data_IF_318301976113
#
_entry.id   IF_318301976113
#
_cell.length_a   1.000
_cell.length_b   1.000
_cell.length_c   1.000
_cell.angle_alpha   90.00
_cell.angle_beta   90.00
_cell.angle_gamma   90.00
#
_symmetry.space_group_name_H-M   'P 1'
#
loop_
_entity.id
_entity.type
_entity.pdbx_description
1 polymer ?
#
# COMPACT_ATOMS: atom_id res chain seq x y z
N UNK A 1 3.85 4.77 -13.51
CA UNK A 1 2.95 3.66 -12.67
C UNK A 1 2.91 2.23 -13.52
N UNK A 2 1.96 2.25 -14.18
CA UNK A 2 1.24 0.79 -14.94
C UNK A 2 2.56 0.27 -15.01
N UNK A 3 3.51 0.33 -15.86
CA UNK A 3 4.27 -1.01 -16.01
C UNK A 3 5.21 -1.21 -14.98
N UNK A 4 5.74 -0.44 -13.93
CA UNK A 4 6.37 -0.87 -12.39
C UNK A 4 5.35 -1.53 -11.71
N UNK A 5 3.94 -1.04 -11.66
CA UNK A 5 3.14 -1.99 -11.19
C UNK A 5 2.72 -3.53 -11.84
N UNK A 6 3.27 -3.72 -13.07
CA UNK A 6 2.71 -4.80 -13.56
C UNK A 6 4.35 -5.54 -14.16
N UNK A 7 4.95 -5.43 -13.92
CA UNK A 7 6.48 -5.82 -15.08
C UNK A 7 7.45 -5.73 -13.89
N UNK A 8 7.59 -4.63 -12.97
CA UNK A 8 8.36 -4.35 -11.80
C UNK A 8 9.32 -3.13 -12.55
N UNK A 9 9.91 -3.05 -11.56
CA UNK A 9 11.42 -1.79 -12.12
C UNK A 9 12.62 -2.61 -13.05
N UNK A 10 12.52 -3.99 -12.62
CA UNK A 10 13.89 -4.33 -12.86
C UNK A 10 13.77 -4.45 -14.75
N UNK A 11 12.74 -5.35 -14.61
CA UNK A 11 11.79 -6.07 -15.98
C UNK A 11 10.95 -5.00 -17.10
N UNK A 12 11.64 -3.48 -16.41
CA UNK A 12 10.78 -2.43 -17.30
C UNK A 12 12.21 -1.94 -18.12
N UNK A 13 12.07 -1.54 -19.38
CA UNK A 13 13.66 -0.91 -20.09
C UNK A 13 12.94 0.56 -20.09
N UNK A 14 13.39 1.65 -20.62
CA UNK A 14 13.50 2.77 -21.07
C UNK A 14 12.95 2.98 -22.49
N UNK A 15 13.05 1.93 -23.34
CA UNK A 15 11.95 1.37 -24.24
C UNK A 15 10.67 1.51 -24.32
N UNK A 16 10.78 0.95 -22.92
CA UNK A 16 9.25 0.45 -22.49
C UNK A 16 8.29 1.63 -21.84
N UNK A 17 8.72 2.36 -21.30
CA UNK A 17 8.53 3.36 -20.89
C UNK A 17 8.45 4.57 -22.02
N UNK A 18 9.17 4.82 -23.01
CA UNK A 18 8.76 5.66 -24.11
C UNK A 18 7.50 5.01 -24.98
N UNK A 19 7.54 3.57 -25.14
CA UNK A 19 6.63 3.48 -26.10
C UNK A 19 5.20 3.77 -25.17
N UNK A 20 5.07 3.45 -23.62
CA UNK A 20 4.10 4.06 -23.40
C UNK A 20 3.80 5.05 -22.86
N UNK A 21 4.59 5.80 -22.86
CA UNK A 21 4.48 7.53 -22.38
C UNK A 21 3.83 7.76 -23.90
N UNK A 22 4.20 7.39 -25.13
CA UNK A 22 4.55 7.96 -26.75
C UNK A 22 5.65 9.22 -26.78
N UNK A 23 6.44 9.04 -25.97
CA UNK A 23 7.53 10.21 -25.70
C UNK A 23 8.65 9.85 -26.41
N UNK A 24 9.15 10.67 -27.23
CA UNK A 24 10.83 10.37 -27.62
C UNK A 24 11.74 10.16 -26.76
N UNK A 25 13.31 9.66 -27.15
CA UNK A 25 14.64 9.87 -26.46
C UNK A 25 14.47 10.83 -25.68
N UNK A 26 14.41 11.73 -26.51
CA UNK A 26 14.76 13.37 -25.94
C UNK A 26 13.67 13.55 -25.24
N UNK A 27 12.22 13.45 -25.50
CA UNK A 27 11.31 14.02 -24.79
C UNK A 27 11.48 13.50 -23.18
N UNK A 28 11.92 12.17 -23.46
CA UNK A 28 11.83 11.52 -22.00
C UNK A 28 13.16 12.41 -21.00
N UNK A 29 14.59 12.44 -21.63
CA UNK A 29 15.38 12.74 -20.81
C UNK A 29 15.64 14.29 -21.03
N UNK A 30 14.98 15.26 -21.52
CA UNK A 30 14.39 16.77 -20.89
C UNK A 30 13.50 16.33 -19.56
N UNK A 31 12.98 15.72 -18.86
CA UNK A 31 12.47 15.19 -17.59
C UNK A 31 13.06 14.76 -16.65
N UNK A 32 14.00 13.90 -17.19
CA UNK A 32 14.36 12.70 -16.06
C UNK A 32 15.61 12.14 -16.71
N UNK A 33 16.60 12.49 -15.97
CA UNK A 33 18.01 12.25 -16.32
C UNK A 33 18.70 10.43 -16.30
N UNK A 34 17.64 9.63 -15.15
CA UNK A 34 17.92 8.42 -15.10
C UNK A 34 16.46 7.66 -15.18
N UNK A 35 16.95 6.47 -15.50
CA UNK A 35 15.44 5.35 -14.83
C UNK A 35 15.49 5.95 -13.69
N UNK A 36 15.84 5.48 -12.31
CA UNK A 36 16.29 5.94 -11.21
C UNK A 36 15.56 7.41 -10.64
N UNK A 37 15.59 8.32 -11.50
CA UNK A 37 14.37 9.46 -11.53
C UNK A 37 13.51 9.18 -11.70
N UNK A 38 13.08 8.63 -12.83
CA UNK A 38 11.70 7.95 -13.33
C UNK A 38 10.85 7.55 -11.80
N UNK A 39 11.85 6.25 -11.40
CA UNK A 39 11.27 5.56 -10.14
C UNK A 39 10.87 6.51 -8.90
N UNK A 40 11.66 7.06 -8.97
CA UNK A 40 11.41 8.60 -7.63
C UNK A 40 10.34 8.39 -8.07
N UNK A 41 10.10 9.47 -9.06
CA UNK A 41 8.68 10.48 -9.22
C UNK A 41 7.55 8.92 -9.68
N UNK A 42 7.57 7.65 -9.90
CA UNK A 42 6.26 7.11 -9.83
C UNK A 42 6.32 6.81 -8.57
N UNK A 43 6.82 6.84 -7.25
CA UNK A 43 7.23 6.53 -6.36
C UNK A 43 6.14 7.52 -5.59
N UNK A 44 7.04 8.95 -5.96
CA UNK A 44 6.14 9.92 -5.05
C UNK A 44 4.62 9.99 -5.15
N UNK A 45 4.18 9.77 -6.47
CA UNK A 45 2.91 9.82 -7.97
C UNK A 45 2.07 8.56 -7.01
N UNK A 46 2.80 7.87 -6.39
CA UNK A 46 2.06 6.16 -6.17
C UNK A 46 1.54 6.60 -4.75
N UNK A 47 2.80 7.02 -3.86
CA UNK A 47 2.43 7.90 -2.78
C UNK A 47 0.78 8.50 -2.59
N UNK A 48 1.18 9.62 -3.48
CA UNK A 48 -0.19 11.15 -3.42
C UNK A 48 -1.15 9.76 -3.84
N UNK A 49 -1.44 9.10 -4.57
CA UNK A 49 -2.77 8.50 -5.02
C UNK A 49 -3.10 7.00 -3.87
N UNK A 50 -2.00 6.61 -2.93
CA UNK A 50 -2.32 5.87 -2.29
C UNK A 50 -2.99 6.31 -0.98
N UNK A 51 -2.28 7.59 -0.29
CA UNK A 51 -2.66 8.38 0.39
C UNK A 51 -4.46 8.68 0.21
N UNK A 52 -4.79 9.46 -1.14
CA UNK A 52 -5.87 10.16 -1.74
C UNK A 52 -7.33 9.35 -1.45
N UNK A 53 -7.02 7.82 -1.63
CA UNK A 53 -8.06 6.76 -1.78
C UNK A 53 -7.73 6.12 -0.13
N UNK A 54 -6.97 5.59 0.38
CA UNK A 54 -6.75 5.17 1.71
C UNK A 54 -7.24 5.60 2.73
N UNK A 55 -7.21 7.12 2.86
CA UNK A 55 -7.41 8.15 4.00
C UNK A 55 -8.35 8.45 3.58
N UNK A 56 -9.09 8.55 2.33
CA UNK A 56 -10.83 8.92 2.28
C UNK A 56 -11.54 9.16 3.33
N UNK A 57 -11.96 10.10 3.98
CA UNK A 57 -13.21 9.85 4.82
C UNK A 57 -12.99 9.51 6.37
N UNK A 58 -11.27 9.10 6.76
CA UNK A 58 -10.70 9.06 7.71
C UNK A 58 -11.25 10.31 8.88
N UNK A 59 -11.23 11.31 8.29
CA UNK A 59 -11.19 12.59 9.38
C UNK A 59 -12.43 12.50 9.73
N UNK A 60 -13.68 12.12 8.85
CA UNK A 60 -14.99 12.12 9.69
C UNK A 60 -15.16 11.20 10.54
N UNK A 61 -14.32 10.48 10.62
CA UNK A 61 -14.52 9.41 11.75
C UNK A 61 -14.04 10.02 13.20
N UNK A 62 -14.54 9.38 14.24
CA UNK A 62 -14.76 9.98 15.59
C UNK A 62 -13.53 8.61 16.26
N UNK A 63 -14.13 7.53 15.79
CA UNK A 63 -13.02 6.43 16.82
C UNK A 63 -12.56 6.21 16.33
N UNK A 64 -11.15 6.18 17.16
CA UNK A 64 -9.96 5.67 15.98
C UNK A 64 -9.92 4.02 15.72
N UNK A 65 -10.55 3.09 16.26
CA UNK A 65 -10.88 2.00 15.72
C UNK A 65 -11.50 1.51 14.82
N UNK A 66 -12.45 2.64 14.48
CA UNK A 66 -13.41 2.94 13.43
C UNK A 66 -12.50 3.20 11.77
N UNK A 67 -11.55 3.91 12.53
CA UNK A 67 -10.07 4.74 11.51
C UNK A 67 -9.82 3.45 10.76
N UNK A 68 -9.03 2.65 11.60
CA UNK A 68 -8.34 1.35 10.86
C UNK A 68 -9.60 0.73 10.25
N UNK A 69 -10.72 0.48 10.51
CA UNK A 69 -11.24 -0.17 9.98
C UNK A 69 -11.79 0.49 8.37
N UNK A 70 -11.85 1.27 8.50
CA UNK A 70 -12.16 2.12 7.58
C UNK A 70 -10.95 2.42 6.40
N UNK A 71 -9.39 2.53 6.87
CA UNK A 71 -8.02 2.18 6.21
C UNK A 71 -8.17 0.75 5.31
N UNK A 72 -8.69 -0.08 6.05
CA UNK A 72 -8.82 -1.60 5.23
C UNK A 72 -9.91 -1.82 4.35
N UNK A 73 -10.93 -0.93 4.55
CA UNK A 73 -11.79 -1.05 3.57
C UNK A 73 -11.63 -0.35 2.48
N UNK A 74 -11.60 1.23 2.45
CA UNK A 74 -10.46 1.87 1.79
C UNK A 74 -9.49 0.70 0.23
N UNK A 75 -8.63 0.35 1.28
CA UNK A 75 -7.61 -0.80 0.82
C UNK A 75 -7.92 -1.56 0.02
N UNK A 76 -8.88 -2.02 0.37
CA UNK A 76 -9.89 -3.27 -0.60
C UNK A 76 -10.78 -2.78 -2.02
N UNK A 77 -11.38 -1.95 -1.14
CA UNK A 77 -12.09 -1.41 -2.31
C UNK A 77 -11.88 -0.35 -3.65
N UNK A 78 -11.39 0.48 -2.65
CA UNK A 78 -10.67 1.80 -3.40
C UNK A 78 -9.20 1.88 -4.01
N UNK A 79 -8.53 0.88 -3.51
CA UNK A 79 -6.90 0.98 -4.06
C UNK A 79 -6.95 -0.33 -4.71
N UNK A 80 -6.70 -1.86 -4.17
CA UNK A 80 -6.98 -2.97 -5.09
C UNK A 80 -7.52 -3.09 -6.09
N UNK A 81 -8.89 -3.03 -6.06
CA UNK A 81 -9.69 -3.25 -7.20
C UNK A 81 -9.46 -2.04 -8.07
N UNK A 82 -8.98 -1.06 -7.98
CA UNK A 82 -8.34 -0.26 -9.42
C UNK A 82 -7.14 -0.68 -9.91
N UNK A 83 -7.86 -1.52 -11.02
CA UNK A 83 -6.74 -2.21 -12.06
C UNK A 83 -6.57 -1.21 -13.34
N UNK A 84 -7.14 0.03 -13.25
CA UNK A 84 -6.95 1.27 -13.88
C UNK A 84 -5.60 1.53 -14.02
N UNK A 85 -5.11 2.22 -12.60
CA UNK A 85 -3.95 2.91 -12.39
C UNK A 85 -2.77 1.56 -12.08
N UNK A 86 -3.02 0.51 -10.98
CA UNK A 86 -1.94 -0.24 -11.10
C UNK A 86 -2.92 -2.25 -10.88
N UNK A 87 -2.79 -1.92 -12.55
CA UNK A 87 -2.99 -3.45 -13.09
C UNK A 87 -2.39 -4.52 -12.15
N UNK A 88 -0.96 -4.55 -11.96
CA UNK A 88 -0.43 -5.69 -11.32
C UNK A 88 -0.73 -5.65 -9.79
N UNK A 89 -1.70 -4.60 -9.23
CA UNK A 89 -1.66 -4.54 -7.84
C UNK A 89 -1.42 -3.74 -6.97
N UNK A 90 -0.83 -3.78 -6.13
CA UNK A 90 -0.20 -2.90 -4.93
C UNK A 90 1.40 -2.85 -5.35
N UNK A 91 1.70 -1.12 -6.20
CA UNK A 91 2.87 -1.49 -6.57
C UNK A 91 4.15 -1.26 -5.51
N UNK A 92 4.01 -1.18 -4.12
CA UNK A 92 4.77 -0.79 -3.38
C UNK A 92 5.26 -2.42 -2.75
N UNK A 93 4.10 -3.13 -3.09
CA UNK A 93 4.45 -5.15 -2.39
C UNK A 93 5.36 -5.15 -3.55
N UNK A 94 4.68 -5.17 -4.76
CA UNK A 94 5.58 -5.39 -6.21
C UNK A 94 6.99 -5.31 -5.68
N UNK A 95 7.18 -3.82 -5.53
CA UNK A 95 8.38 -3.55 -5.95
C UNK A 95 9.50 -3.66 -4.47
N UNK A 96 8.52 -3.61 -3.61
CA UNK A 96 9.22 -4.16 -2.66
C UNK A 96 10.01 -5.88 -2.55
N UNK A 97 9.34 -6.49 -3.38
CA UNK A 97 9.96 -7.89 -3.17
C UNK A 97 10.90 -8.00 -4.63
N UNK A 98 10.78 -7.50 -5.11
CA UNK A 98 11.89 -7.25 -6.81
C UNK A 98 12.93 -6.48 -6.44
N UNK A 99 13.11 -5.65 -5.34
CA UNK A 99 14.27 -4.69 -4.80
C UNK A 99 14.96 -4.95 -3.75
N UNK A 100 14.59 -5.94 -3.17
CA UNK A 100 14.90 -6.11 -1.55
C UNK A 100 16.73 -6.11 -1.82
N UNK A 101 17.58 -6.87 -1.92
CA UNK A 101 18.80 -6.86 -1.55
C UNK A 101 19.96 -5.69 -2.98
N UNK A 102 18.78 -5.86 -4.19
CA UNK A 102 19.68 -5.21 -5.47
C UNK A 102 19.51 -4.05 -5.55
N UNK A 103 18.41 -3.18 -4.99
CA UNK A 103 18.77 -1.91 -4.85
C UNK A 103 18.57 -1.20 -3.28
N UNK A 104 19.54 -1.15 -2.22
CA UNK A 104 19.34 -1.14 -1.01
C UNK A 104 18.83 0.54 -0.71
N UNK A 105 19.07 1.61 -1.74
CA UNK A 105 18.07 2.87 -1.75
C UNK A 105 16.98 3.09 -1.70
N UNK A 106 16.48 2.40 -2.81
CA UNK A 106 15.20 1.92 -3.33
C UNK A 106 14.64 1.42 -2.27
N UNK A 107 15.13 0.10 -2.06
CA UNK A 107 14.18 -0.49 -1.07
C UNK A 107 13.87 0.21 0.78
N UNK A 108 15.22 0.98 1.00
CA UNK A 108 15.04 2.17 1.75
C UNK A 108 13.65 2.82 1.81
N UNK A 109 13.34 3.34 0.48
CA UNK A 109 12.62 4.41 0.48
C UNK A 109 11.33 3.99 0.37
N UNK A 110 11.03 2.71 0.04
CA UNK A 110 9.89 1.67 0.16
C UNK A 110 9.79 1.05 1.49
N UNK A 111 10.67 0.77 2.09
CA UNK A 111 10.67 0.70 3.68
C UNK A 111 10.32 2.39 4.49
N UNK A 112 10.27 2.99 4.41
CA UNK A 112 9.57 4.16 4.78
C UNK A 112 8.27 4.53 5.18
N UNK A 113 7.68 4.16 4.09
CA UNK A 113 6.47 4.44 3.35
C UNK A 113 5.61 3.20 4.51
N UNK A 114 6.25 1.91 4.32
CA UNK A 114 5.82 0.72 5.55
C UNK A 114 6.08 1.01 6.72
N UNK A 115 6.84 1.86 7.65
CA UNK A 115 6.98 2.35 9.18
C UNK A 115 6.17 3.35 9.25
N UNK A 116 5.76 4.46 8.27
CA UNK A 116 4.91 5.38 8.80
C UNK A 116 3.62 4.52 8.34
N UNK A 117 3.39 3.79 7.74
CA UNK A 117 1.86 3.72 7.67
C UNK A 117 1.65 2.28 9.07
N UNK A 118 2.50 1.72 9.47
CA UNK A 118 2.55 1.00 10.16
C UNK A 118 2.00 1.67 12.13
N UNK A 119 3.19 3.06 12.08
CA UNK A 119 3.09 4.14 12.73
C UNK A 119 1.67 4.58 12.97
N UNK A 120 1.10 4.53 11.88
CA UNK A 120 -0.44 5.60 11.95
C UNK A 120 -1.07 4.46 12.22
N UNK A 121 -1.21 3.00 11.73
CA UNK A 121 -2.45 1.95 12.34
C UNK A 121 -1.77 2.14 13.94
N UNK A 122 -0.29 1.83 14.10
CA UNK A 122 -0.43 1.45 16.00
C UNK A 122 -1.03 2.87 16.85
N UNK A 123 -0.51 4.38 16.36
CA UNK A 123 -0.87 5.23 16.78
C UNK A 123 -3.02 5.12 16.73
N UNK A 124 -3.58 5.13 15.69
CA UNK A 124 -5.17 4.19 16.37
C UNK A 124 -5.09 3.39 17.37
N UNK A 125 -4.90 2.78 16.88
CA UNK A 125 -5.03 1.67 18.09
C UNK A 125 -4.64 1.59 19.40
N UNK A 126 -3.41 2.52 19.77
CA UNK A 126 -3.30 3.08 21.02
C UNK A 126 -4.04 4.24 21.60
N UNK A 127 -4.94 4.94 20.61
CA UNK A 127 -5.88 5.91 20.83
C UNK A 127 -7.00 5.02 21.53
N UNK A 128 -7.47 3.81 20.76
CA UNK A 128 -8.66 3.01 20.56
C UNK A 128 -8.00 2.40 22.44
N UNK A 129 -7.16 2.15 22.86
CA UNK A 129 -6.70 1.57 23.69
C UNK A 129 -6.67 2.87 24.79
N UNK A 130 -6.68 3.43 24.87
CA UNK A 130 -7.01 4.91 25.48
C UNK A 130 -8.14 5.26 25.89
N UNK A 131 -9.35 5.32 24.56
CA UNK A 131 -10.64 5.57 25.04
C UNK A 131 -11.30 4.26 25.40
N UNK A 132 -11.02 3.22 25.56
CA UNK A 132 -11.57 2.09 25.80
C UNK A 132 -12.64 1.34 25.09
N UNK A 133 -12.12 1.22 23.67
CA UNK A 133 -12.56 0.81 22.60
C UNK A 133 -11.91 -0.78 22.63
N UNK A 134 -10.08 -0.85 22.93
CA UNK A 134 -9.72 -1.82 23.05
C UNK A 134 -8.93 -2.33 24.62
N UNK A 135 -9.10 -3.40 25.09
CA UNK A 135 -8.84 -3.81 26.12
C UNK A 135 -7.37 -3.83 26.48
N UNK A 136 -7.12 -3.60 27.88
CA UNK A 136 -5.45 -2.69 28.03
C UNK A 136 -4.95 -3.69 28.00
N UNK A 137 -5.51 -5.40 27.68
CA UNK A 137 -4.16 -5.88 27.84
C UNK A 137 -3.23 -6.23 26.36
N UNK A 138 -4.18 -5.97 25.70
CA UNK A 138 -3.77 -5.81 24.18
C UNK A 138 -2.92 -5.33 23.65
N UNK A 139 -1.92 -5.85 23.10
CA UNK A 139 -0.77 -5.51 22.43
C UNK A 139 -0.51 -4.66 21.08
N UNK A 140 -1.04 -3.18 21.08
CA UNK A 140 -1.26 -2.58 19.62
C UNK A 140 0.35 -2.95 18.72
N UNK A 141 1.14 -3.33 19.30
CA UNK A 141 2.48 -3.50 18.70
C UNK A 141 2.17 -4.48 16.96
N UNK A 142 2.03 -5.86 18.05
CA UNK A 142 1.71 -6.92 18.01
C UNK A 142 0.34 -7.30 16.89
N UNK A 143 -0.58 -6.15 17.15
CA UNK A 143 -1.95 -6.23 16.28
C UNK A 143 -1.47 -5.15 14.64
N UNK A 144 -0.43 -4.25 15.35
CA UNK A 144 -0.27 -3.34 13.78
C UNK A 144 0.41 -4.28 12.81
N UNK A 145 1.38 -5.48 13.30
CA UNK A 145 2.41 -6.56 12.57
C UNK A 145 1.18 -7.02 11.88
N UNK A 146 0.63 -8.19 12.61
CA UNK A 146 -0.27 -8.42 12.16
C UNK A 146 -1.35 -7.70 10.87
N UNK A 147 -2.16 -7.07 10.89
CA UNK A 147 -3.04 -6.41 10.17
C UNK A 147 -1.72 -5.66 8.71
N UNK A 148 -0.58 -5.24 9.07
CA UNK A 148 -0.11 -4.39 8.47
C UNK A 148 0.49 -5.80 7.48
N UNK A 149 0.83 -6.99 7.96
CA UNK A 149 1.10 -8.08 7.51
C UNK A 149 -0.06 -8.75 6.46
N UNK A 150 -1.38 -8.84 6.90
CA UNK A 150 -2.39 -9.16 6.44
C UNK A 150 -2.54 -8.50 5.27
N UNK A 151 -2.30 -6.88 5.27
CA UNK A 151 -2.55 -6.26 3.94
C UNK A 151 -1.94 -6.64 2.89
N UNK A 152 -0.36 -6.85 3.45
CA UNK A 152 0.51 -7.46 2.55
C UNK A 152 -0.01 -8.69 1.62
N UNK A 153 -0.28 -9.30 2.33
CA UNK A 153 -1.45 -10.86 1.91
C UNK A 153 -2.03 -11.06 0.96
N UNK A 154 -3.06 -9.93 1.40
CA UNK A 154 -4.54 -9.99 0.96
C UNK A 154 -3.92 -9.47 -0.75
N UNK A 155 -2.98 -8.06 -0.93
CA UNK A 155 -2.28 -7.50 -1.89
C UNK A 155 -2.16 -8.33 -3.18
N UNK A 156 -0.87 -9.49 -2.28
CA UNK A 156 -0.08 -10.77 -3.30
C UNK A 156 -1.56 -11.58 -3.42
N UNK A 157 -2.53 -12.24 -2.59
CA UNK A 157 -3.10 -12.83 -2.99
C UNK A 157 -4.09 -12.85 -4.31
N UNK A 158 -5.15 -11.13 -3.81
CA UNK A 158 -5.67 -10.75 -4.79
C UNK A 158 -4.65 -10.38 -6.32
N UNK A 159 -3.24 -10.61 -7.02
CA UNK A 159 -2.71 -10.48 -7.27
C UNK A 159 -2.87 -11.39 -8.43
N UNK A 160 -2.52 -13.13 -7.17
CA UNK A 160 -2.21 -14.08 -8.06
C UNK A 160 -3.41 -14.81 -8.56
N UNK A 161 -4.54 -14.85 -7.33
CA UNK A 161 -5.86 -15.48 -7.50
C UNK A 161 -6.91 -14.59 -8.83
N UNK A 162 -6.62 -13.77 -9.15
CA UNK A 162 -7.52 -12.47 -9.44
C UNK A 162 -8.85 -12.42 -8.89
N UNK A 163 -9.31 -12.74 -7.92
CA UNK A 163 -10.43 -13.04 -7.29
C UNK A 163 -10.64 -12.44 -6.07
N UNK A 164 -11.79 -11.68 -6.43
CA UNK A 164 -12.34 -10.28 -5.07
C UNK A 164 -12.71 -11.30 -3.97
N UNK A 165 -12.63 -12.34 -4.01
CA UNK A 165 -13.46 -13.16 -2.93
C UNK A 165 -12.87 -13.35 -1.56
N UNK A 166 -11.25 -13.93 -2.48
CA UNK A 166 -9.92 -14.29 -1.25
C UNK A 166 -9.71 -12.75 -0.50
N UNK A 167 -9.91 -11.73 -1.60
CA UNK A 167 -9.47 -10.15 -0.98
C UNK A 167 -10.39 -9.67 0.29
N UNK A 168 -11.63 -9.99 -0.20
CA UNK A 168 -12.36 -9.76 0.73
C UNK A 168 -13.05 -10.74 2.04
N UNK A 169 -12.25 -11.72 1.92
CA UNK A 169 -12.48 -12.71 3.01
C UNK A 169 -10.85 -12.33 3.83
N UNK A 170 -9.88 -12.19 3.55
CA UNK A 170 -8.49 -11.61 3.97
C UNK A 170 -8.85 -10.30 5.07
N UNK A 171 -9.84 -9.19 4.22
CA UNK A 171 -9.82 -7.91 4.88
C UNK A 171 -11.08 -7.53 5.94
N UNK A 172 -12.11 -8.67 5.37
CA UNK A 172 -13.02 -8.34 6.46
C UNK A 172 -12.62 -9.48 7.74
N UNK A 173 -11.90 -10.85 7.71
CA UNK A 173 -10.84 -11.75 8.75
C UNK A 173 -10.64 -10.37 9.73
N UNK A 174 -9.49 -8.76 9.14
CA UNK A 174 -8.69 -8.13 9.80
C UNK A 174 -9.70 -7.51 10.84
N UNK A 175 -10.91 -7.34 10.41
CA UNK A 175 -12.12 -5.81 10.41
C UNK A 175 -12.85 -6.84 11.43
N UNK A 176 -12.81 -8.12 11.15
CA UNK A 176 -13.97 -8.77 12.80
C UNK A 176 -12.64 -9.17 13.63
N UNK A 177 -11.51 -9.36 13.65
CA UNK A 177 -10.07 -9.11 14.59
C UNK A 177 -10.19 -7.95 15.28
N UNK A 178 -10.36 -6.88 14.67
CA UNK A 178 -10.34 -5.59 15.28
C UNK A 178 -11.88 -5.07 16.60
N UNK A 179 -12.82 -6.19 15.85
CA UNK A 179 -13.93 -5.73 16.70
C UNK A 179 -14.02 -7.18 17.99
N UNK A 180 -13.26 -8.31 17.69
CA UNK A 180 -12.94 -8.80 18.75
C UNK A 180 -12.04 -8.03 20.03
N UNK A 181 -11.60 -7.18 19.47
CA UNK A 181 -10.49 -6.46 21.03
C UNK A 181 -11.27 -5.70 21.72
N UNK A 182 -12.79 -5.45 21.23
CA UNK A 182 -13.71 -4.95 22.13
C UNK A 182 -13.45 -5.19 24.02
N UNK A 183 -13.65 -4.47 25.20
CA UNK A 183 -14.05 -5.03 25.91
C UNK A 183 -15.28 -6.28 26.33
#
# INVERSE_FOLDING_TARGET
MKLFSSKGYLSTSIQDIMEKAKSSKGGLYNHFKSKEDIFFAVLSEARKIWRQRNLAGLDEIEKPVAKVKKLLENYRDRYLKDKKTFPGGCIFVTLSVELDDQKPIFSKELNEGFVRLKGMIRRLLDQGMESGEIRQEVNTEAVTEMIFSGMLGASVIHGTEKSPTSLNRCINALIDYLDSLAP
#
